data_IF_997240986013
#
_entry.id   IF_997240986013
#
_cell.length_a   1.000
_cell.length_b   1.000
_cell.length_c   1.000
_cell.angle_alpha   90.00
_cell.angle_beta   90.00
_cell.angle_gamma   90.00
#
_symmetry.space_group_name_H-M   'P 1'
#
loop_
_entity.id
_entity.type
_entity.pdbx_description
1 polymer ?
#
# COMPACT_ATOMS: atom_id res chain seq x y z
N UNK A 1 -17.66 2.16 3.55
CA UNK A 1 -18.52 1.95 2.63
C UNK A 1 -17.92 1.65 0.98
N UNK A 2 -18.27 0.77 0.22
CA UNK A 2 -18.10 0.57 -1.00
C UNK A 2 -17.90 1.16 -1.88
N UNK A 3 -18.52 2.24 -1.73
CA UNK A 3 -18.91 3.44 -2.59
C UNK A 3 -17.75 4.48 -2.70
N UNK A 4 -17.00 4.25 -1.60
CA UNK A 4 -16.18 5.09 -0.82
C UNK A 4 -14.38 4.79 -0.58
N UNK A 5 -14.42 3.09 -0.93
CA UNK A 5 -13.55 2.79 -1.16
C UNK A 5 -12.52 2.65 -2.51
N UNK A 6 -11.87 3.86 -2.69
CA UNK A 6 -11.35 4.14 -4.22
C UNK A 6 -12.24 4.01 -5.57
N UNK A 7 -13.28 4.09 -4.73
CA UNK A 7 -15.00 4.43 -5.76
C UNK A 7 -15.79 5.14 -5.45
N UNK A 8 -16.07 6.32 -5.76
CA UNK A 8 -16.81 7.63 -5.68
C UNK A 8 -18.48 7.37 -6.45
N UNK A 9 -17.57 6.25 -7.66
CA UNK A 9 -18.94 6.60 -8.54
C UNK A 9 -20.49 5.43 -8.06
N UNK A 10 -21.30 5.88 -8.63
CA UNK A 10 -23.07 4.39 -8.40
C UNK A 10 -22.16 3.31 -8.92
N UNK A 11 -23.27 2.43 -8.91
CA UNK A 11 -23.67 0.92 -9.49
C UNK A 11 -23.20 1.35 -10.70
N UNK A 12 -24.44 1.52 -11.15
CA UNK A 12 -24.91 2.29 -12.67
C UNK A 12 -24.23 2.93 -13.12
N UNK A 13 -23.29 4.02 -13.06
CA UNK A 13 -21.82 4.42 -13.63
C UNK A 13 -20.78 3.67 -13.84
N UNK A 14 -20.58 2.39 -12.70
CA UNK A 14 -19.84 1.84 -12.97
C UNK A 14 -20.08 0.33 -14.44
N UNK A 15 -21.40 0.34 -14.13
CA UNK A 15 -21.92 -0.75 -15.42
C UNK A 15 -21.69 -0.13 -16.31
N UNK A 16 -22.13 1.30 -16.88
CA UNK A 16 -21.57 2.35 -17.51
C UNK A 16 -20.14 2.29 -18.29
N UNK A 17 -19.65 2.62 -17.36
CA UNK A 17 -18.01 2.91 -18.00
C UNK A 17 -17.25 1.49 -18.25
N UNK A 18 -18.33 0.27 -17.98
CA UNK A 18 -17.14 -0.77 -18.17
C UNK A 18 -17.91 -1.65 -19.72
N UNK A 19 -19.24 -1.31 -19.74
CA UNK A 19 -19.89 -1.51 -20.87
C UNK A 19 -19.24 -0.61 -22.08
N UNK A 20 -18.59 0.57 -21.51
CA UNK A 20 -17.65 1.51 -22.78
C UNK A 20 -16.30 0.93 -22.48
N UNK A 21 -16.16 -0.14 -21.92
CA UNK A 21 -14.44 -0.60 -22.26
C UNK A 21 -13.46 0.33 -21.04
N UNK A 22 -14.18 1.16 -20.65
CA UNK A 22 -13.16 1.60 -19.49
C UNK A 22 -12.51 0.89 -18.27
N UNK A 23 -11.42 1.47 -17.50
CA UNK A 23 -10.43 0.30 -16.40
C UNK A 23 -11.00 -0.22 -15.94
N UNK A 24 -11.05 -1.51 -15.81
CA UNK A 24 -11.53 -2.92 -14.97
C UNK A 24 -11.18 -2.99 -13.82
N UNK A 25 -10.29 -2.54 -13.21
CA UNK A 25 -9.94 -3.12 -11.98
C UNK A 25 -11.32 -2.06 -10.56
N UNK A 26 -11.75 -0.85 -11.44
CA UNK A 26 -12.19 0.06 -10.67
C UNK A 26 -13.74 -0.06 -10.79
N UNK A 27 -13.85 -0.87 -11.80
CA UNK A 27 -15.38 -1.26 -12.98
C UNK A 27 -15.48 -2.41 -12.57
N UNK A 28 -16.18 -2.91 -11.43
CA UNK A 28 -16.86 -4.30 -11.28
C UNK A 28 -17.55 -4.95 -12.86
N UNK A 29 -16.69 -5.90 -13.10
CA UNK A 29 -17.78 -6.97 -14.17
C UNK A 29 -18.06 -8.01 -14.04
N UNK A 30 -19.44 -7.60 -14.31
CA UNK A 30 -20.90 -8.98 -13.53
C UNK A 30 -21.39 -8.44 -12.09
N UNK A 31 -22.02 -9.64 -12.02
CA UNK A 31 -22.93 -9.17 -10.84
C UNK A 31 -22.44 -9.29 -9.35
N UNK A 32 -21.34 -8.34 -9.29
CA UNK A 32 -20.97 -7.69 -8.00
C UNK A 32 -19.69 -7.08 -8.10
N UNK A 33 -18.80 -5.99 -6.96
CA UNK A 33 -18.15 -5.14 -7.06
C UNK A 33 -17.28 -5.77 -6.15
N UNK A 34 -16.31 -5.36 -6.40
CA UNK A 34 -14.73 -5.68 -6.14
C UNK A 34 -14.43 -4.82 -5.08
N UNK A 35 -15.14 -5.04 -3.97
CA UNK A 35 -15.17 -3.93 -2.95
C UNK A 35 -14.23 -3.84 -2.38
N UNK A 36 -12.99 -4.63 -1.73
CA UNK A 36 -12.05 -5.23 -0.61
C UNK A 36 -11.40 -5.28 -1.76
N UNK A 37 -10.49 -5.90 -2.43
CA UNK A 37 -9.65 -6.67 -3.33
C UNK A 37 -8.21 -6.67 -2.40
N UNK A 38 -8.77 -7.97 -1.34
CA UNK A 38 -7.63 -8.11 -0.40
C UNK A 38 -6.16 -8.37 -1.01
N UNK A 39 -5.08 -7.85 -1.03
CA UNK A 39 -3.83 -8.36 -2.07
C UNK A 39 -2.43 -8.98 -0.90
N UNK A 40 -2.82 -8.53 0.32
CA UNK A 40 -2.11 -9.29 1.16
C UNK A 40 -2.55 -9.58 2.75
N UNK A 41 -2.07 -10.72 3.24
CA UNK A 41 -2.49 -11.05 4.70
C UNK A 41 -1.17 -11.20 5.52
N UNK A 42 -0.53 -10.69 6.49
CA UNK A 42 0.63 -10.85 7.24
C UNK A 42 -0.29 -11.55 8.43
N UNK A 43 1.08 -11.93 9.33
CA UNK A 43 0.14 -12.68 10.88
C UNK A 43 0.88 -12.35 11.46
N UNK A 44 0.56 -11.43 13.04
CA UNK A 44 0.88 -10.97 14.03
C UNK A 44 0.79 -12.01 14.82
N UNK A 45 2.05 -12.60 15.68
CA UNK A 45 2.44 -13.86 16.70
C UNK A 45 1.66 -13.11 18.03
N UNK A 46 1.86 -12.20 18.11
CA UNK A 46 1.94 -11.46 19.66
C UNK A 46 0.83 -11.32 19.86
N UNK A 47 -0.21 -11.23 19.56
CA UNK A 47 -1.76 -11.67 20.14
C UNK A 47 -3.08 -12.02 18.82
N UNK A 48 -2.14 -12.98 18.13
CA UNK A 48 -3.08 -13.75 17.29
C UNK A 48 -3.95 -13.45 16.38
N UNK A 49 -3.47 -12.28 15.97
CA UNK A 49 -4.21 -11.57 14.41
C UNK A 49 -3.93 -11.65 13.32
N UNK A 50 -4.27 -11.10 12.63
CA UNK A 50 -3.87 -11.02 11.34
C UNK A 50 -4.01 -9.30 10.81
N UNK A 51 -2.80 -8.97 9.94
CA UNK A 51 -3.08 -7.43 9.27
C UNK A 51 -3.20 -7.55 7.20
N UNK A 52 -4.38 -7.25 6.92
CA UNK A 52 -4.81 -7.53 5.93
C UNK A 52 -4.33 -5.76 4.82
N UNK A 53 -3.60 -5.67 3.77
CA UNK A 53 -4.43 -4.85 2.57
C UNK A 53 -5.55 -4.99 1.67
N UNK A 54 -6.44 -4.05 2.04
CA UNK A 54 -7.53 -3.89 1.16
C UNK A 54 -7.64 -2.85 0.22
N UNK A 55 -6.75 -3.02 -0.93
CA UNK A 55 -6.55 -1.86 -2.13
C UNK A 55 -7.68 -0.98 -2.04
N UNK A 56 -9.08 -1.68 -2.21
CA UNK A 56 -10.29 -0.87 -3.02
C UNK A 56 -10.49 0.14 -1.45
N UNK A 57 -10.32 -0.23 -0.40
CA UNK A 57 -10.90 0.54 0.74
C UNK A 57 -9.60 1.28 1.10
N UNK A 58 -8.78 1.60 0.69
CA UNK A 58 -7.41 2.80 0.65
C UNK A 58 -7.10 2.07 2.35
N UNK A 59 -6.89 1.28 2.99
CA UNK A 59 -6.70 0.65 3.69
C UNK A 59 -5.80 -0.58 4.53
N UNK A 60 -4.82 -0.43 5.42
CA UNK A 60 -4.55 -1.70 6.38
C UNK A 60 -4.97 -1.48 7.56
N UNK A 61 -5.92 -3.23 7.78
CA UNK A 61 -6.54 -3.20 8.67
C UNK A 61 -6.22 -4.55 9.31
N UNK A 62 -6.10 -4.35 10.99
CA UNK A 62 -5.82 -5.47 11.72
C UNK A 62 -6.89 -6.28 12.55
N UNK A 63 -7.38 -7.52 12.21
CA UNK A 63 -8.36 -8.41 12.61
C UNK A 63 -7.58 -9.71 13.51
N UNK A 64 -8.59 -9.51 14.67
CA UNK A 64 -8.13 -10.37 15.96
C UNK A 64 -8.92 -11.74 15.55
N UNK A 65 -8.59 -12.54 16.06
CA UNK A 65 -8.84 -14.32 16.30
C UNK A 65 -10.21 -14.13 16.15
N UNK A 66 -10.94 -13.18 16.93
CA UNK A 66 -12.44 -13.32 17.26
C UNK A 66 -12.95 -12.32 15.97
N UNK A 67 -12.47 -12.30 15.27
CA UNK A 67 -12.64 -11.34 14.39
C UNK A 67 -13.14 -10.11 14.17
N UNK A 68 -12.80 -9.07 15.21
CA UNK A 68 -13.18 -7.88 15.22
C UNK A 68 -11.86 -7.15 14.52
N UNK A 69 -12.27 -6.01 14.29
CA UNK A 69 -11.24 -4.71 13.68
C UNK A 69 -10.59 -4.76 15.05
N UNK A 70 -9.42 -4.78 15.13
CA UNK A 70 -8.62 -3.82 16.45
C UNK A 70 -7.78 -2.44 15.82
N UNK A 71 -7.64 -2.29 14.64
CA UNK A 71 -7.64 -0.57 14.28
C UNK A 71 -7.53 -0.96 12.62
N UNK A 72 -7.59 0.46 12.31
CA UNK A 72 -7.69 0.73 10.35
C UNK A 72 -6.63 1.68 10.43
N UNK A 73 -5.75 1.66 9.84
CA UNK A 73 -4.79 2.85 9.01
C UNK A 73 -5.15 2.87 7.29
N UNK A 74 -6.03 4.15 7.09
CA UNK A 74 -6.63 5.10 6.00
C UNK A 74 -7.18 6.40 6.41
N UNK A 75 -7.40 6.87 5.31
CA UNK A 75 -8.27 7.83 5.77
C UNK A 75 -9.54 7.83 6.24
N UNK A 76 -9.88 8.94 7.19
CA UNK A 76 -11.74 8.69 7.50
C UNK A 76 -12.80 8.32 6.45
N UNK A 77 -12.34 9.19 5.65
CA UNK A 77 -13.74 8.89 4.21
C UNK A 77 -14.29 7.48 4.17
N UNK A 78 -15.68 8.13 4.52
CA UNK A 78 -16.95 6.47 4.07
C UNK A 78 -16.94 5.39 5.40
N UNK A 79 -15.97 5.22 6.43
CA UNK A 79 -15.94 4.48 7.29
C UNK A 79 -17.03 5.22 8.72
N UNK A 80 -18.06 4.01 8.89
CA UNK A 80 -18.91 4.22 9.57
C UNK A 80 -18.74 3.63 11.09
N UNK A 81 -19.85 4.25 11.92
CA UNK A 81 -19.36 2.91 13.18
C UNK A 81 -20.21 1.64 12.76
N UNK A 82 -19.27 0.58 13.98
CA UNK A 82 -18.41 0.75 14.47
C UNK A 82 -17.34 1.51 14.54
N UNK A 83 -16.89 0.76 12.81
CA UNK A 83 -15.63 0.85 12.38
C UNK A 83 -14.58 2.48 12.56
N UNK A 84 -15.12 2.95 12.09
CA UNK A 84 -14.78 4.73 12.44
C UNK A 84 -13.69 5.11 13.86
N UNK A 85 -14.64 3.75 14.52
CA UNK A 85 -13.56 3.97 16.20
C UNK A 85 -12.65 3.20 16.08
N UNK A 86 -12.30 2.26 15.09
CA UNK A 86 -10.71 1.67 14.75
C UNK A 86 -10.14 2.64 13.92
N UNK A 87 -10.30 3.46 13.33
CA UNK A 87 -8.96 4.36 12.69
C UNK A 87 -8.01 4.87 13.83
N UNK A 88 -6.75 4.40 13.15
CA UNK A 88 -5.80 5.06 13.70
C UNK A 88 -5.90 7.20 13.97
N UNK A 89 -5.05 7.10 14.38
CA UNK A 89 -5.17 8.45 14.57
C UNK A 89 -3.26 9.50 14.23
N UNK A 90 -3.05 9.88 12.95
CA UNK A 90 -1.72 10.05 12.81
C UNK A 90 -0.87 11.38 13.64
N UNK A 91 0.21 10.85 13.74
CA UNK A 91 1.24 11.74 14.77
C UNK A 91 2.43 12.26 14.03
N UNK A 92 3.15 13.20 14.65
CA UNK A 92 4.47 13.74 14.56
C UNK A 92 5.79 12.46 15.62
N UNK A 93 6.86 13.09 15.13
CA UNK A 93 7.75 11.78 15.68
C UNK A 93 8.10 12.14 17.57
N UNK A 94 7.34 12.89 17.77
CA UNK A 94 7.03 14.03 19.14
C UNK A 94 5.40 13.57 19.80
N UNK A 95 4.64 12.62 18.71
CA UNK A 95 3.63 12.07 19.18
C UNK A 95 2.45 13.32 19.41
N UNK A 96 2.56 14.06 18.74
CA UNK A 96 1.38 15.01 18.42
C UNK A 96 0.74 15.03 17.32
N UNK A 97 -0.61 15.35 17.73
CA UNK A 97 -1.84 14.63 17.24
C UNK A 97 -1.10 15.36 15.41
N UNK A 98 -1.68 15.22 14.43
CA UNK A 98 -1.49 15.58 12.87
C UNK A 98 -2.66 16.20 13.00
N UNK A 99 -2.95 17.80 11.91
CA UNK A 99 -4.17 18.05 11.68
C UNK A 99 -4.51 16.99 9.99
N UNK A 100 -5.47 16.52 10.17
CA UNK A 100 -5.66 15.44 8.66
C UNK A 100 -7.19 15.52 8.68
N UNK A 101 -7.32 16.25 7.55
CA UNK A 101 -8.72 15.84 7.22
C UNK A 101 -9.39 14.27 6.25
N UNK A 102 -10.45 13.65 5.53
CA UNK A 102 -10.37 12.64 5.35
C UNK A 102 -9.59 12.02 4.40
N UNK A 103 -9.04 12.41 3.40
CA UNK A 103 -8.03 12.26 2.72
C UNK A 103 -6.47 12.73 2.77
N UNK A 104 -6.14 13.99 3.41
CA UNK A 104 -4.66 14.31 3.71
C UNK A 104 -4.88 14.89 4.49
N UNK A 105 -3.32 15.28 5.46
CA UNK A 105 -2.59 16.18 6.54
C UNK A 105 -2.04 16.98 5.86
N UNK A 106 -2.28 18.19 6.71
CA UNK A 106 -2.16 19.89 6.82
C UNK A 106 -0.84 20.08 7.19
N UNK A 107 0.60 20.59 6.29
CA UNK A 107 1.50 21.00 6.73
C UNK A 107 2.70 20.03 7.77
N UNK A 108 1.97 18.87 6.97
CA UNK A 108 2.90 17.18 7.19
C UNK A 108 3.57 16.46 5.94
N UNK A 109 4.77 15.70 6.16
CA UNK A 109 5.25 14.66 5.22
C UNK A 109 4.12 13.46 5.38
N UNK A 110 3.92 13.16 6.35
CA UNK A 110 2.43 11.83 6.48
C UNK A 110 1.23 12.30 5.28
N UNK A 111 1.35 10.85 5.21
CA UNK A 111 0.03 10.65 3.93
C UNK A 111 -0.41 9.58 4.72
N UNK A 112 -2.10 9.09 3.63
CA UNK A 112 -2.63 7.75 4.12
C UNK A 112 -1.82 6.80 2.80
N UNK A 113 -1.84 5.71 2.68
CA UNK A 113 -1.82 4.93 1.86
C UNK A 113 -2.92 4.88 0.82
N UNK A 114 -2.82 4.38 -0.53
CA UNK A 114 -4.08 4.87 -1.52
C UNK A 114 -3.85 3.87 -2.51
N UNK A 115 -4.86 2.48 -3.15
CA UNK A 115 -4.84 1.49 -3.26
C UNK A 115 -3.34 0.70 -3.08
N UNK A 116 -2.61 0.55 -2.07
CA UNK A 116 -1.47 0.22 -1.30
C UNK A 116 -1.46 -1.85 -1.82
N UNK A 117 -0.38 -2.05 -2.12
CA UNK A 117 -0.04 -3.36 -2.09
C UNK A 117 0.74 -3.76 -0.97
N UNK A 118 0.64 -5.24 -0.34
CA UNK A 118 1.21 -5.25 0.37
C UNK A 118 1.18 -4.35 1.94
N UNK A 119 1.49 -5.64 3.20
CA UNK A 119 1.44 -4.84 4.07
C UNK A 119 1.87 -5.71 5.73
N UNK A 120 3.63 -5.71 5.36
CA UNK A 120 4.11 -6.67 6.32
C UNK A 120 4.54 -6.01 7.62
N UNK A 121 4.09 -6.37 8.73
CA UNK A 121 4.62 -6.67 10.28
C UNK A 121 6.07 -6.78 10.04
N UNK A 122 7.03 -5.69 10.52
CA UNK A 122 8.32 -5.60 10.84
C UNK A 122 9.13 -6.53 11.60
N UNK A 123 8.80 -7.91 11.91
CA UNK A 123 8.69 -8.77 13.58
C UNK A 123 10.10 -8.26 14.26
N UNK A 124 11.24 -8.53 13.64
CA UNK A 124 12.15 -7.75 14.46
C UNK A 124 12.63 -6.49 15.12
N UNK A 125 12.06 -5.30 14.32
CA UNK A 125 11.34 -3.94 15.29
C UNK A 125 10.47 -4.19 15.77
N UNK A 126 9.68 -4.90 15.64
CA UNK A 126 8.04 -4.96 16.63
C UNK A 126 8.16 -5.65 17.71
N UNK A 127 7.19 -4.85 18.80
CA UNK A 127 6.81 -5.45 20.29
C UNK A 127 5.05 -5.56 20.10
N UNK A 128 4.72 -6.04 21.13
CA UNK A 128 3.01 -6.89 21.17
C UNK A 128 2.36 -4.93 21.13
N UNK A 129 3.17 -4.29 21.60
CA UNK A 129 2.38 -2.65 21.99
C UNK A 129 2.69 -2.13 21.04
N UNK A 130 3.28 -2.18 20.11
CA UNK A 130 3.81 -1.07 18.95
C UNK A 130 4.91 -1.74 18.07
N UNK A 131 3.98 -1.76 17.03
CA UNK A 131 4.40 -2.70 15.40
C UNK A 131 4.80 -1.57 14.15
N UNK A 132 6.05 -1.92 13.76
CA UNK A 132 6.11 -1.28 12.06
C UNK A 132 5.53 -2.24 10.84
N UNK A 133 4.95 -1.65 10.27
CA UNK A 133 4.33 -2.10 8.84
C UNK A 133 4.85 -1.45 7.63
N UNK A 134 5.51 -2.38 7.23
CA UNK A 134 5.87 -1.38 5.51
C UNK A 134 4.39 -1.85 4.66
N UNK A 135 4.26 -1.09 3.88
CA UNK A 135 3.25 -0.74 2.86
C UNK A 135 3.83 -0.36 1.33
N UNK A 136 3.63 -0.97 0.14
CA UNK A 136 3.91 -0.35 -1.13
C UNK A 136 2.82 0.50 -1.41
N UNK A 137 2.91 2.01 -1.23
CA UNK A 137 1.27 2.78 -1.78
C UNK A 137 0.95 2.97 -3.33
N UNK A 138 0.46 2.14 -3.81
CA UNK A 138 0.80 2.67 -5.51
C UNK A 138 -0.17 3.87 -5.94
N UNK A 139 -0.74 4.20 -5.03
CA UNK A 139 -0.86 6.12 -5.30
C UNK A 139 -2.26 6.25 -6.44
N UNK A 140 -2.58 5.29 -6.86
CA UNK A 140 -3.38 5.18 -7.70
C UNK A 140 -4.67 5.58 -7.05
N UNK A 141 -5.64 6.78 -7.80
CA UNK A 141 -7.02 7.03 -7.00
C UNK A 141 -6.96 7.85 -5.33
N UNK A 142 -5.02 8.65 -5.74
CA UNK A 142 -4.81 9.38 -4.04
C UNK A 142 -5.73 10.16 -3.91
N UNK A 143 -6.52 10.78 -2.60
CA UNK A 143 -7.17 11.66 -1.83
C UNK A 143 -8.71 11.24 -2.92
N UNK A 144 -8.89 9.80 -3.00
CA UNK A 144 -10.34 9.49 -3.72
C UNK A 144 -10.58 10.00 -5.45
N UNK A 145 -9.43 10.68 -5.83
CA UNK A 145 -9.45 11.29 -7.49
C UNK A 145 -10.08 10.14 -8.60
N UNK A 146 -10.98 10.72 -9.07
CA UNK A 146 -10.82 9.75 -10.04
C UNK A 146 -11.16 10.88 -11.76
N UNK A 147 -10.74 10.26 -12.76
CA UNK A 147 -10.88 8.73 -12.70
C UNK A 147 -9.12 8.24 -11.91
N UNK A 148 -8.62 7.39 -11.31
CA UNK A 148 -7.88 6.74 -10.67
C UNK A 148 -6.35 6.63 -12.14
N UNK A 149 -5.38 6.73 -11.68
CA UNK A 149 -4.21 6.57 -12.88
C UNK A 149 -4.41 7.94 -14.08
N UNK A 150 -4.34 9.20 -13.31
CA UNK A 150 -4.22 10.72 -13.77
C UNK A 150 -2.60 10.43 -14.39
N UNK A 151 -2.23 10.91 -15.12
CA UNK A 151 -0.81 11.56 -15.84
C UNK A 151 0.08 12.12 -14.38
N UNK A 152 1.10 12.17 -14.10
CA UNK A 152 1.80 12.71 -13.11
C UNK A 152 1.71 12.14 -11.38
N UNK A 153 0.90 10.97 -11.24
CA UNK A 153 0.94 10.42 -9.56
C UNK A 153 2.40 9.87 -9.34
N UNK A 154 2.37 9.74 -8.30
CA UNK A 154 3.30 8.97 -7.75
C UNK A 154 2.84 7.53 -6.91
N UNK A 155 3.98 7.06 -6.89
CA UNK A 155 3.72 5.87 -6.08
C UNK A 155 4.68 6.20 -4.99
N UNK A 156 4.68 5.12 -3.45
CA UNK A 156 5.97 5.37 -2.89
C UNK A 156 5.71 4.22 -1.95
N UNK A 157 7.12 3.89 -1.93
CA UNK A 157 7.48 2.99 -0.14
C UNK A 157 6.96 3.30 0.85
N UNK A 158 6.94 2.86 2.03
CA UNK A 158 6.59 3.53 2.66
C UNK A 158 6.68 2.66 4.17
N UNK A 159 7.02 3.24 5.73
CA UNK A 159 6.98 2.33 6.90
C UNK A 159 6.09 3.26 7.84
N UNK A 160 5.41 2.33 8.63
CA UNK A 160 4.57 2.95 9.64
C UNK A 160 4.77 2.16 10.82
N UNK A 161 5.20 2.89 11.66
CA UNK A 161 5.00 2.94 13.20
C UNK A 161 3.79 3.06 13.84
N UNK A 162 3.16 2.08 14.60
CA UNK A 162 1.76 2.17 15.27
C UNK A 162 1.73 1.86 16.64
N UNK A 163 1.50 2.84 17.65
CA UNK A 163 1.54 2.51 18.52
C UNK A 163 -0.03 2.01 19.15
N UNK A 164 -0.56 0.59 19.16
CA UNK A 164 -1.64 -0.32 19.29
C UNK A 164 -2.62 0.29 20.72
N UNK A 165 -1.67 0.61 21.74
CA UNK A 165 -2.71 0.80 22.82
C UNK A 165 -2.98 2.73 22.95
N UNK A 166 -2.51 3.16 22.46
CA UNK A 166 -2.96 5.11 22.14
C UNK A 166 -4.10 4.80 20.88
N UNK A 167 -3.34 3.97 19.91
CA UNK A 167 -3.88 3.67 18.59
C UNK A 167 -3.36 4.91 17.78
N UNK A 168 -2.34 5.24 17.74
CA UNK A 168 -1.80 6.25 16.84
C UNK A 168 -0.67 5.69 15.85
N UNK A 169 -0.82 6.59 14.85
CA UNK A 169 0.51 5.81 13.47
C UNK A 169 1.69 7.24 13.14
N UNK A 170 2.60 7.28 13.40
CA UNK A 170 3.47 7.54 12.71
C UNK A 170 4.43 7.13 11.42
N UNK A 171 4.32 7.76 10.26
CA UNK A 171 4.91 7.73 9.08
C UNK A 171 6.51 7.78 9.79
N UNK A 172 7.52 6.82 9.77
CA UNK A 172 8.79 7.01 9.87
C UNK A 172 9.40 6.75 8.69
N UNK A 173 9.36 6.13 7.36
CA UNK A 173 10.37 6.40 6.63
C UNK A 173 9.48 6.19 5.08
N UNK A 174 9.60 7.19 4.09
CA UNK A 174 9.05 7.08 2.72
C UNK A 174 10.19 7.20 1.54
N UNK A 175 10.07 6.99 0.37
CA UNK A 175 11.09 6.44 -0.76
C UNK A 175 9.43 6.18 -2.13
N UNK A 176 10.03 7.46 -2.67
CA UNK A 176 9.65 7.34 -4.65
C UNK A 176 8.51 8.27 -5.03
N UNK A 177 7.95 9.12 -3.97
CA UNK A 177 7.34 10.71 -3.89
C UNK A 177 8.23 11.79 -5.08
N UNK A 178 9.65 11.67 -5.10
CA UNK A 178 9.89 12.97 -5.89
C UNK A 178 10.30 11.95 -7.14
N UNK A 179 10.21 10.80 -7.28
CA UNK A 179 10.71 10.22 -8.73
C UNK A 179 9.68 10.12 -9.66
N UNK A 180 8.44 10.80 -9.22
CA UNK A 180 7.06 10.80 -10.10
C UNK A 180 6.48 9.51 -10.34
N UNK A 181 6.38 10.22 -12.05
CA UNK A 181 5.55 9.22 -13.08
C UNK A 181 7.27 8.16 -13.23
N UNK A 182 8.36 8.44 -13.26
CA UNK A 182 9.44 7.08 -13.95
C UNK A 182 9.11 6.17 -12.27
N UNK A 183 8.84 6.49 -11.71
CA UNK A 183 8.45 5.37 -10.68
C UNK A 183 6.79 5.02 -10.12
N UNK A 184 6.02 6.11 -10.60
CA UNK A 184 5.37 5.25 -10.44
C UNK A 184 4.17 3.82 -10.73
N UNK A 185 4.37 3.15 -9.82
CA UNK A 185 3.52 1.64 -9.94
C UNK A 185 2.40 1.61 -9.76
N UNK A 186 0.97 1.60 -10.43
CA UNK A 186 -0.30 1.51 -10.09
C UNK A 186 -0.88 0.42 -9.41
N UNK A 187 -0.13 -0.81 -9.37
CA UNK A 187 -0.41 -1.69 -9.30
C UNK A 187 0.34 -3.10 -8.93
N UNK A 188 0.16 -3.73 -7.79
CA UNK A 188 1.21 -5.53 -7.45
C UNK A 188 2.30 -4.41 -6.79
N UNK A 189 3.80 -4.54 -6.44
CA UNK A 189 4.76 -4.34 -6.03
C UNK A 189 4.92 -4.86 -4.49
N UNK A 190 5.81 -4.36 -3.46
CA UNK A 190 6.54 -4.67 -2.55
C UNK A 190 7.32 -3.56 -1.67
N UNK A 191 7.31 -3.82 -0.29
CA UNK A 191 8.41 -3.31 0.50
C UNK A 191 8.62 -4.02 1.72
N UNK A 192 9.99 -4.57 1.57
CA UNK A 192 10.39 -5.69 2.65
C UNK A 192 11.59 -5.98 3.36
N UNK A 193 11.17 -5.65 4.56
CA UNK A 193 12.48 -5.66 5.45
C UNK A 193 13.43 -6.78 5.59
N UNK A 194 14.73 -6.68 5.71
CA UNK A 194 15.58 -7.80 5.66
C UNK A 194 16.16 -7.77 6.51
N UNK A 195 15.96 -8.38 8.10
CA UNK A 195 16.73 -8.63 9.21
C UNK A 195 17.87 -9.01 9.47
N UNK A 196 18.69 -9.58 8.21
CA UNK A 196 20.30 -9.92 8.56
C UNK A 196 20.84 -8.79 8.32
N UNK A 197 20.55 -7.94 7.24
CA UNK A 197 21.19 -6.69 6.67
C UNK A 197 20.47 -5.31 7.22
N UNK A 198 19.35 -5.18 7.86
CA UNK A 198 18.68 -4.16 8.14
C UNK A 198 18.59 -3.13 7.42
N UNK A 199 17.67 -3.80 6.28
CA UNK A 199 17.78 -3.16 4.83
C UNK A 199 15.99 -3.23 4.99
N UNK A 200 16.08 -2.11 3.65
CA UNK A 200 14.35 -2.40 3.33
C UNK A 200 14.77 -2.56 1.77
N UNK A 201 14.38 -3.62 1.19
CA UNK A 201 14.12 -3.84 -0.54
C UNK A 201 12.75 -3.42 -0.97
N UNK A 202 12.30 -2.98 -2.19
CA UNK A 202 11.55 -2.03 -2.57
C UNK A 202 11.64 -3.09 -3.73
N UNK A 203 10.16 -3.00 -4.33
CA UNK A 203 9.94 -3.53 -6.07
C UNK A 203 8.60 -2.68 -6.57
N UNK A 204 9.27 -1.89 -7.38
CA UNK A 204 8.29 -0.50 -8.02
C UNK A 204 7.84 -1.80 -9.33
N UNK A 205 6.78 -2.79 -9.19
CA UNK A 205 6.75 -3.56 -10.29
C UNK A 205 6.25 -3.23 -12.00
N UNK A 206 5.30 -2.50 -11.53
CA UNK A 206 5.07 -1.66 -12.99
C UNK A 206 5.08 0.05 -12.95
N UNK A 207 6.53 0.61 -12.18
CA UNK A 207 6.86 1.62 -12.64
C UNK A 207 7.14 1.73 -14.22
N UNK A 208 6.52 3.08 -14.28
CA UNK A 208 6.64 4.08 -15.43
C UNK A 208 5.73 3.64 -16.57
N UNK A 209 4.55 3.07 -16.24
CA UNK A 209 3.42 2.30 -16.98
C UNK A 209 2.82 3.35 -17.74
N UNK A 210 2.82 3.41 -19.07
CA UNK A 210 1.85 4.28 -19.12
C UNK A 210 0.08 3.52 -19.78
N UNK A 211 -1.19 4.08 -19.45
CA UNK A 211 -2.11 3.19 -19.62
C UNK A 211 -3.45 4.36 -20.20
N UNK A 212 -4.03 3.53 -21.26
CA UNK A 212 -4.94 4.21 -22.01
C UNK A 212 -5.51 4.16 -20.99
N UNK A 213 -6.56 5.67 -20.61
CA UNK A 213 -7.63 5.72 -19.58
C UNK A 213 -8.93 5.67 -19.86
N UNK A 214 -9.41 4.81 -21.14
CA UNK A 214 -10.55 4.73 -21.66
C UNK A 214 -10.72 3.03 -21.47
N UNK A 215 -9.72 2.58 -22.05
CA UNK A 215 -9.87 0.89 -21.66
C UNK A 215 -8.87 0.00 -20.76
N UNK A 216 -8.00 1.04 -20.16
CA UNK A 216 -7.47 0.56 -18.91
C UNK A 216 -6.12 -0.52 -19.32
N UNK A 217 -5.74 -0.42 -20.47
CA UNK A 217 -4.86 -1.37 -21.46
C UNK A 217 -3.51 -0.33 -21.29
N UNK A 218 -2.62 -1.24 -21.14
CA UNK A 218 -1.11 -0.86 -21.47
C UNK A 218 -0.99 -0.15 -22.57
N UNK A 219 -0.26 1.05 -22.52
CA UNK A 219 0.18 1.60 -23.92
C UNK A 219 1.77 1.75 -23.73
N UNK A 220 2.54 1.38 -23.07
CA UNK A 220 3.65 1.00 -22.92
C UNK A 220 3.94 0.39 -21.75
N UNK A 221 5.25 -0.74 -22.23
CA UNK A 221 5.86 -1.30 -21.22
C UNK A 221 6.61 -0.81 -19.79
N UNK A 222 5.96 -1.23 -18.76
CA UNK A 222 6.79 -0.62 -17.40
C UNK A 222 8.31 -0.72 -17.63
N UNK A 223 8.93 -0.49 -16.48
CA UNK A 223 10.18 -0.74 -16.18
C UNK A 223 10.58 -0.46 -14.55
N UNK A 224 10.29 -1.97 -14.43
CA UNK A 224 10.23 -2.13 -13.21
C UNK A 224 11.49 -1.69 -12.24
N UNK A 225 11.42 -1.42 -10.73
CA UNK A 225 12.66 -0.74 -10.21
C UNK A 225 13.00 -2.16 -9.17
N UNK A 226 13.87 -2.39 -8.58
CA UNK A 226 14.62 -3.26 -7.80
C UNK A 226 15.67 -2.37 -6.67
N UNK A 227 15.29 -2.00 -5.73
CA UNK A 227 16.00 -0.84 -4.72
C UNK A 227 16.15 -1.66 -3.32
N UNK A 228 17.38 -1.56 -2.64
CA UNK A 228 17.51 -2.13 -1.62
C UNK A 228 18.47 -0.50 -0.61
N UNK A 229 17.66 -0.46 0.11
CA UNK A 229 17.98 1.00 1.37
C UNK A 229 18.67 0.37 2.71
N UNK A 230 19.40 0.89 2.99
CA UNK A 230 19.75 0.83 4.57
C UNK A 230 19.09 1.20 5.67
N UNK A 231 18.27 1.11 6.65
CA UNK A 231 17.47 1.34 7.18
C UNK A 231 17.29 2.29 7.59
N UNK A 232 16.55 3.41 7.28
CA UNK A 232 16.18 5.22 7.24
C UNK A 232 16.94 5.82 6.66
N UNK A 233 17.72 5.17 5.35
CA UNK A 233 18.30 5.72 3.89
C UNK A 233 17.20 6.75 3.50
N UNK A 234 17.73 7.76 2.87
CA UNK A 234 16.69 8.24 1.81
C UNK A 234 17.11 8.00 0.21
N UNK A 235 18.31 7.37 0.17
CA UNK A 235 18.85 7.00 -1.10
C UNK A 235 18.67 5.63 -1.32
N UNK A 236 18.80 4.48 -2.22
CA UNK A 236 19.10 3.35 -2.62
C UNK A 236 20.55 2.96 -2.42
N UNK A 237 20.98 2.28 -1.73
CA UNK A 237 22.05 1.33 -1.69
C UNK A 237 22.44 0.36 -3.34
N UNK A 238 21.41 0.11 -3.34
CA UNK A 238 21.72 -0.97 -4.88
C UNK A 238 20.13 -0.25 -5.44
N UNK A 239 20.10 0.24 -6.72
CA UNK A 239 18.74 0.81 -7.77
C UNK A 239 19.09 -0.62 -9.18
N UNK A 240 18.35 -1.06 -9.30
CA UNK A 240 18.48 -1.94 -10.46
C UNK A 240 17.18 -1.94 -11.27
N UNK A 241 17.34 -1.92 -12.44
CA UNK A 241 15.82 -1.09 -13.24
C UNK A 241 16.04 -2.33 -14.46
N UNK A 242 14.94 -3.05 -14.92
CA UNK A 242 14.81 -3.65 -15.56
C UNK A 242 13.68 -2.94 -16.74
N UNK A 243 14.20 -3.34 -17.89
CA UNK A 243 13.38 -2.66 -18.75
C UNK A 243 12.30 -3.75 -19.88
N UNK A 244 11.86 -3.24 -20.35
CA UNK A 244 10.37 -3.41 -20.94
C UNK A 244 9.84 -4.80 -20.79
N UNK A 245 9.59 -5.12 -19.02
CA UNK A 245 8.85 -5.76 -18.54
C UNK A 245 7.68 -5.46 -17.60
N UNK A 246 7.41 -6.20 -16.89
CA UNK A 246 5.97 -6.39 -15.50
C UNK A 246 6.63 -7.62 -14.29
N UNK A 247 6.37 -7.02 -13.14
CA UNK A 247 6.32 -8.06 -12.43
C UNK A 247 5.26 -8.02 -11.59
N UNK A 248 5.00 -8.67 -10.65
CA UNK A 248 4.01 -8.55 -9.61
C UNK A 248 4.62 -8.30 -8.23
N UNK A 249 5.89 -9.47 -7.54
CA UNK A 249 6.18 -8.60 -6.59
C UNK A 249 7.87 -9.84 -6.71
N UNK A 250 8.39 -9.17 -5.53
CA UNK A 250 10.30 -9.84 -5.64
C UNK A 250 10.32 -10.01 -4.80
N UNK A 251 10.45 -11.40 -4.21
CA UNK A 251 11.18 -11.73 -2.49
C UNK A 251 12.50 -11.92 -2.55
N UNK A 252 13.15 -11.29 -1.79
CA UNK A 252 14.12 -11.69 -1.77
C UNK A 252 14.91 -13.20 -0.38
N UNK A 253 15.33 -13.84 -1.01
CA UNK A 253 15.81 -15.34 -0.01
C UNK A 253 17.18 -15.71 0.25
N UNK A 254 17.80 -16.68 1.16
CA UNK A 254 19.09 -16.93 1.49
C UNK A 254 18.97 -18.77 0.93
N UNK A 255 19.79 -18.10 -0.49
CA UNK A 255 19.75 -19.62 -0.76
C UNK A 255 20.47 -20.42 -0.25
N UNK A 256 21.00 -20.40 0.53
CA UNK A 256 22.03 -21.25 1.53
C UNK A 256 20.68 -22.14 2.55
N UNK A 257 20.18 -20.82 2.97
CA UNK A 257 18.43 -21.61 3.87
C UNK A 257 17.67 -22.45 2.81
N UNK A 258 17.60 -22.18 1.86
CA UNK A 258 16.45 -22.54 0.47
C UNK A 258 16.79 -24.01 0.22
N UNK A 259 18.35 -23.89 -0.03
CA UNK A 259 18.60 -25.58 -0.77
C UNK A 259 19.25 -26.32 0.54
N UNK A 260 19.32 -25.97 2.21
CA UNK A 260 19.71 -26.38 3.29
C UNK A 260 21.30 -26.49 3.33
N UNK A 261 21.78 -25.72 3.08
CA UNK A 261 23.39 -25.19 2.16
C UNK A 261 23.77 -26.55 1.13
N UNK A 262 23.23 -27.15 0.47
CA UNK A 262 23.76 -28.04 -0.96
C UNK A 262 23.12 -27.56 -1.91
N UNK A 263 23.99 -26.61 -2.37
CA UNK A 263 24.09 -26.23 -3.96
C UNK A 263 24.48 -27.62 -4.49
N UNK A 264 23.92 -28.43 -5.40
CA UNK A 264 24.37 -29.29 -6.15
C UNK A 264 25.11 -28.37 -7.89
#
# INVERSE_FOLDING_TARGET
>A
DPKLAGQTLSASDLQKLDKEGHFGDIVGTGPGRNWAHVNSVDYDPTDDSIIISSRHQCAVIKIGRDKKVKWILGGSRGWKKPWSDALLTPVDAHGNKLQCGDASCEKTDFDWTWTQHTAWRIDSKSTKDEIYVSVFDNGDGRAFDQPPLPDMKYSRAVIYKIDQKKRTVEQVWEYGKERGHDWFSPVTSLVEYMPDKDSVVVYAATAGANYDLKTGGLTSAPNPYLDEFEWGAKEPAVEIQFKNTTGYQAFAFDVAKAFNGKLH
#
